data_IF_938560828232
#
_entry.id   IF_938560828232
#
_cell.length_a   1.000
_cell.length_b   1.000
_cell.length_c   1.000
_cell.angle_alpha   90.00
_cell.angle_beta   90.00
_cell.angle_gamma   90.00
#
_symmetry.space_group_name_H-M   'P 1'
#
loop_
_entity.id
_entity.type
_entity.pdbx_description
1 polymer ?
#
# COMPACT_ATOMS: atom_id res chain seq x y z
N UNK A 1 40.51 -2.89 -7.26
CA UNK A 1 38.62 -2.40 -7.86
C UNK A 1 38.66 -2.17 -8.85
N UNK A 2 38.93 -3.07 -9.99
CA UNK A 2 38.79 -2.62 -11.26
C UNK A 2 37.41 -2.50 -12.01
N UNK A 3 37.27 -0.90 -11.96
CA UNK A 3 36.02 -0.24 -12.71
C UNK A 3 36.18 -0.56 -14.12
N UNK A 4 35.43 -1.67 -14.79
CA UNK A 4 35.33 -2.18 -16.10
C UNK A 4 34.45 -0.69 -16.73
N UNK A 5 34.94 0.37 -17.45
CA UNK A 5 34.66 1.28 -18.14
C UNK A 5 34.41 0.71 -19.15
N UNK A 6 32.82 -0.06 -19.40
CA UNK A 6 32.84 -0.25 -20.68
C UNK A 6 32.41 0.82 -21.89
N UNK A 7 32.53 0.45 -22.88
CA UNK A 7 32.94 1.72 -23.83
C UNK A 7 31.22 1.80 -24.26
N UNK A 8 31.08 2.93 -24.69
CA UNK A 8 30.18 3.10 -25.35
C UNK A 8 29.79 2.38 -26.20
N UNK A 9 30.51 2.22 -27.70
CA UNK A 9 30.68 1.52 -28.73
C UNK A 9 30.87 0.16 -28.41
N UNK A 10 30.87 -0.69 -27.54
CA UNK A 10 31.07 -1.78 -26.98
C UNK A 10 29.63 -2.03 -26.49
N UNK A 11 28.87 -1.40 -25.99
CA UNK A 11 27.62 -1.16 -25.03
C UNK A 11 26.48 -1.04 -26.45
N UNK A 12 26.60 -0.38 -27.57
CA UNK A 12 25.82 0.02 -28.78
C UNK A 12 26.13 -1.71 -29.68
N UNK A 13 26.95 -1.99 -29.47
CA UNK A 13 26.95 -3.22 -30.52
C UNK A 13 26.59 -4.23 -30.10
N UNK A 14 26.56 -4.31 -28.92
CA UNK A 14 26.47 -5.54 -27.95
C UNK A 14 24.64 -5.53 -27.57
N UNK A 15 24.31 -4.25 -27.74
CA UNK A 15 22.83 -3.97 -27.44
C UNK A 15 21.74 -4.03 -28.95
N UNK A 16 22.52 -3.77 -30.02
CA UNK A 16 22.03 -4.07 -31.36
C UNK A 16 22.11 -5.62 -31.77
N UNK A 17 23.11 -5.87 -31.72
CA UNK A 17 23.38 -7.33 -31.60
C UNK A 17 22.24 -8.38 -30.91
N UNK A 18 21.55 -7.93 -29.56
CA UNK A 18 21.11 -8.51 -28.66
C UNK A 18 19.36 -7.97 -29.29
N UNK A 19 19.16 -7.39 -30.01
CA UNK A 19 17.80 -6.78 -30.68
C UNK A 19 17.81 -7.38 -31.78
N UNK A 20 18.93 -7.62 -32.55
CA UNK A 20 18.76 -8.32 -34.12
C UNK A 20 18.52 -9.64 -33.63
N UNK A 21 19.24 -10.30 -32.37
CA UNK A 21 18.39 -11.66 -32.53
C UNK A 21 17.74 -11.91 -31.52
N UNK A 22 16.96 -11.19 -30.93
CA UNK A 22 15.50 -11.12 -30.28
C UNK A 22 14.61 -10.89 -31.86
N UNK A 23 14.95 -9.68 -32.40
CA UNK A 23 13.78 -9.82 -33.94
C UNK A 23 13.71 -11.12 -34.53
N UNK A 24 15.03 -11.55 -35.12
CA UNK A 24 14.95 -12.90 -35.85
C UNK A 24 13.91 -13.79 -35.08
N UNK A 25 14.25 -13.77 -33.99
CA UNK A 25 13.76 -15.04 -33.24
C UNK A 25 12.05 -14.43 -33.09
N UNK A 26 12.23 -13.50 -32.44
CA UNK A 26 10.57 -12.90 -33.07
C UNK A 26 9.60 -13.26 -33.98
N UNK A 27 10.47 -13.24 -35.07
CA UNK A 27 9.74 -14.01 -36.26
C UNK A 27 10.08 -15.00 -36.66
N UNK A 28 10.38 -15.89 -36.28
CA UNK A 28 10.37 -17.56 -36.33
C UNK A 28 8.70 -17.70 -35.49
N UNK A 29 8.33 -18.98 -35.84
CA UNK A 29 6.88 -19.64 -35.80
C UNK A 29 6.79 -19.57 -33.81
N UNK A 30 7.69 -19.74 -33.25
CA UNK A 30 7.98 -20.02 -31.33
C UNK A 30 8.19 -18.47 -31.32
N UNK A 31 8.30 -17.64 -31.83
CA UNK A 31 8.88 -16.53 -31.20
C UNK A 31 7.38 -15.84 -31.52
N UNK A 32 6.50 -16.12 -32.51
CA UNK A 32 5.44 -15.21 -33.09
C UNK A 32 4.56 -16.18 -31.74
N UNK A 33 4.57 -17.33 -31.56
CA UNK A 33 3.42 -17.63 -30.60
C UNK A 33 4.02 -17.33 -28.97
N UNK A 34 5.03 -17.31 -28.94
CA UNK A 34 5.55 -15.97 -27.49
C UNK A 34 5.13 -15.34 -27.49
N UNK A 35 5.50 -14.20 -28.55
CA UNK A 35 4.47 -12.92 -28.66
C UNK A 35 3.22 -12.83 -28.54
N UNK A 36 2.28 -13.43 -29.04
CA UNK A 36 0.91 -13.50 -29.25
C UNK A 36 0.47 -14.09 -27.53
N UNK A 37 1.13 -14.93 -27.39
CA UNK A 37 0.90 -15.35 -25.54
C UNK A 37 1.38 -14.29 -25.03
N UNK A 38 2.29 -13.21 -24.92
CA UNK A 38 2.87 -12.46 -23.58
C UNK A 38 1.75 -11.25 -24.09
N UNK A 39 1.06 -10.72 -25.41
CA UNK A 39 0.61 -9.90 -25.57
C UNK A 39 -1.35 -10.56 -24.84
N UNK A 40 -1.52 -11.07 -25.22
CA UNK A 40 -2.68 -12.19 -24.57
C UNK A 40 -2.99 -12.39 -22.95
N UNK A 41 -1.67 -12.81 -22.45
CA UNK A 41 -1.51 -12.43 -21.06
C UNK A 41 -1.26 -11.03 -20.67
N UNK A 42 -0.62 -10.19 -21.12
CA UNK A 42 -0.92 -8.65 -20.43
C UNK A 42 -2.63 -7.59 -20.63
N UNK A 43 -3.05 -8.57 -22.49
CA UNK A 43 -4.33 -8.11 -22.16
C UNK A 43 -5.42 -8.30 -21.23
N UNK A 44 -5.39 -9.42 -20.51
CA UNK A 44 -5.90 -10.55 -20.05
C UNK A 44 -5.61 -9.80 -18.27
N UNK A 45 -4.58 -9.91 -18.36
CA UNK A 45 -3.97 -9.75 -16.99
C UNK A 45 -4.85 -7.82 -16.14
N UNK A 46 -4.38 -7.15 -17.08
CA UNK A 46 -4.45 -5.61 -16.64
C UNK A 46 -5.89 -4.72 -16.26
N UNK A 47 -6.88 -6.07 -16.88
CA UNK A 47 -8.48 -5.59 -16.46
C UNK A 47 -8.91 -6.25 -15.69
N UNK A 48 -7.97 -7.30 -15.30
CA UNK A 48 -8.08 -8.44 -13.93
C UNK A 48 -7.44 -7.79 -12.78
N UNK A 49 -6.03 -6.64 -12.78
CA UNK A 49 -5.38 -6.47 -12.01
C UNK A 49 -5.95 -5.03 -11.73
N UNK A 50 -6.78 -4.38 -12.86
CA UNK A 50 -7.62 -3.17 -12.43
C UNK A 50 -8.75 -3.48 -11.28
N UNK A 51 -9.64 -4.59 -12.10
CA UNK A 51 -10.78 -5.01 -11.14
C UNK A 51 -10.60 -5.28 -9.53
N UNK A 52 -9.09 -5.84 -9.15
CA UNK A 52 -8.91 -6.42 -7.88
C UNK A 52 -8.22 -5.49 -7.17
N UNK A 53 -7.73 -4.09 -7.77
CA UNK A 53 -6.85 -3.33 -7.44
C UNK A 53 -7.54 -1.90 -6.92
N UNK A 54 -8.08 -1.75 -8.27
CA UNK A 54 -8.98 -0.29 -8.10
C UNK A 54 -10.45 -0.32 -9.22
N UNK A 55 -11.08 -1.79 -8.38
CA UNK A 55 -12.07 -1.99 -9.17
C UNK A 55 -13.55 -2.45 -8.02
N UNK A 56 -14.89 -2.76 -8.37
CA UNK A 56 -15.72 -2.88 -7.98
C UNK A 56 -15.91 -4.18 -6.95
N UNK A 57 -14.31 -5.20 -6.91
CA UNK A 57 -14.30 -5.97 -5.96
C UNK A 57 -13.14 -5.90 -4.98
N UNK A 58 -12.76 -4.76 -5.25
CA UNK A 58 -11.61 -4.28 -4.05
C UNK A 58 -12.47 -4.07 -2.52
N UNK A 59 -13.52 -3.88 -2.56
CA UNK A 59 -14.56 -3.53 -1.42
C UNK A 59 -14.57 -5.28 -0.13
N UNK A 60 -15.15 -6.17 -1.18
CA UNK A 60 -14.79 -7.65 -0.67
C UNK A 60 -13.48 -8.35 -0.65
N UNK A 61 -12.36 -7.90 -1.35
CA UNK A 61 -11.39 -8.81 -1.73
C UNK A 61 -10.44 -8.17 -0.47
N UNK A 62 -10.58 -6.90 0.11
CA UNK A 62 -9.96 -5.64 0.67
C UNK A 62 -9.62 -6.78 2.57
N UNK A 63 -10.95 -6.81 3.16
CA UNK A 63 -10.92 -7.22 4.08
C UNK A 63 -10.56 -8.49 4.27
N UNK A 64 -10.49 -10.13 3.04
CA UNK A 64 -10.28 -10.84 2.83
C UNK A 64 -8.44 -11.09 2.82
N UNK A 65 -7.75 -10.21 2.06
CA UNK A 65 -6.98 -9.88 1.69
C UNK A 65 -5.78 -9.29 3.34
N UNK A 66 -6.19 -8.38 3.96
CA UNK A 66 -5.82 -8.00 4.83
C UNK A 66 -6.29 -8.24 5.79
N UNK A 67 -7.28 -8.87 6.65
CA UNK A 67 -7.33 -9.02 8.11
C UNK A 67 -8.22 -7.84 8.60
N UNK A 68 -8.72 -6.75 8.58
CA UNK A 68 -9.26 -5.90 9.00
C UNK A 68 -10.50 -5.59 9.64
N UNK A 69 -10.81 -5.05 10.41
CA UNK A 69 -12.03 -4.81 11.72
C UNK A 69 -12.48 -3.36 10.90
N UNK A 70 -13.73 -3.49 10.81
CA UNK A 70 -14.47 -2.63 10.63
C UNK A 70 -14.85 -1.53 11.46
N UNK A 71 -14.76 -1.78 13.19
CA UNK A 71 -15.03 -1.27 14.37
C UNK A 71 -13.91 -0.40 14.59
N UNK A 72 -14.40 0.74 14.25
CA UNK A 72 -13.67 1.89 15.08
C UNK A 72 -13.58 2.39 16.37
N UNK A 73 -13.26 2.94 16.85
CA UNK A 73 -13.05 3.45 18.15
C UNK A 73 -13.99 4.83 17.58
N UNK A 74 -15.01 5.51 18.73
CA UNK A 74 -15.91 6.84 18.48
C UNK A 74 -14.54 8.01 18.45
N UNK A 75 -13.27 7.65 19.34
CA UNK A 75 -12.07 8.92 18.82
C UNK A 75 -11.80 9.05 17.39
N UNK A 76 -11.76 8.03 16.70
CA UNK A 76 -10.96 7.93 15.82
C UNK A 76 -12.15 7.48 14.55
N UNK A 77 -13.15 7.55 14.45
CA UNK A 77 -14.64 8.03 13.65
C UNK A 77 -14.48 9.26 13.37
N UNK A 78 -14.31 10.02 14.65
CA UNK A 78 -14.81 11.64 14.76
C UNK A 78 -13.47 12.41 14.00
N UNK A 79 -12.56 11.61 14.27
CA UNK A 79 -11.03 12.27 13.56
C UNK A 79 -11.15 12.31 12.04
N UNK A 80 -11.58 11.46 11.78
CA UNK A 80 -11.86 10.50 10.23
C UNK A 80 -13.33 11.38 9.57
N UNK A 81 -14.22 11.56 9.99
CA UNK A 81 -15.13 12.66 9.81
C UNK A 81 -14.24 13.93 9.53
N UNK A 82 -13.72 14.46 10.51
CA UNK A 82 -13.34 15.82 10.22
C UNK A 82 -12.35 16.07 9.54
N UNK A 83 -11.67 15.22 9.07
CA UNK A 83 -10.19 15.38 8.22
C UNK A 83 -11.02 15.13 6.65
N UNK A 84 -12.19 13.80 6.45
CA UNK A 84 -12.71 13.82 5.51
C UNK A 84 -13.56 15.07 4.80
N UNK A 85 -14.25 15.74 6.32
CA UNK A 85 -14.53 16.82 5.58
C UNK A 85 -13.73 18.44 5.07
N UNK A 86 -12.33 18.15 6.03
CA UNK A 86 -11.57 19.56 5.90
C UNK A 86 -10.72 18.93 4.38
N UNK A 87 -10.38 17.38 3.97
CA UNK A 87 -10.02 17.78 2.46
C UNK A 87 -10.83 17.37 1.19
N UNK A 88 -12.37 17.35 1.48
CA UNK A 88 -13.55 17.73 0.25
C UNK A 88 -13.34 18.73 0.01
N UNK A 89 -13.71 19.49 1.26
CA UNK A 89 -13.39 21.46 1.09
C UNK A 89 -12.69 22.03 0.49
N UNK A 90 -11.65 21.81 1.06
CA UNK A 90 -9.99 21.86 0.06
C UNK A 90 -9.69 21.16 -1.31
N UNK A 91 -10.26 20.38 -1.69
CA UNK A 91 -10.06 19.79 -3.14
C UNK A 91 -11.34 20.02 -3.90
N UNK A 92 -12.20 21.24 -3.15
CA UNK A 92 -13.68 21.51 -3.81
C UNK A 92 -14.70 20.44 -4.42
N UNK A 93 -14.80 18.91 -3.64
CA UNK A 93 -15.35 18.28 -4.07
C UNK A 93 -16.46 17.63 -3.16
N UNK A 94 -17.40 17.04 -4.06
CA UNK A 94 -19.06 16.65 -3.11
C UNK A 94 -18.51 14.84 -2.56
N UNK A 95 -19.07 15.09 -1.27
CA UNK A 95 -19.66 13.77 -1.10
C UNK A 95 -19.86 12.43 -1.50
N UNK A 96 -20.67 12.81 -2.56
CA UNK A 96 -21.19 11.63 -3.50
C UNK A 96 -19.89 11.49 -4.45
N UNK A 97 -18.48 12.04 -4.90
CA UNK A 97 -17.81 11.79 -6.15
C UNK A 97 -17.09 10.92 -5.52
N UNK A 98 -16.40 11.24 -3.85
CA UNK A 98 -15.54 10.19 -3.32
C UNK A 98 -16.10 9.01 -3.07
N UNK A 99 -15.43 7.86 -2.97
CA UNK A 99 -15.78 7.13 -2.04
C UNK A 99 -14.23 6.66 -1.42
N UNK A 100 -13.88 6.55 -0.06
CA UNK A 100 -12.95 5.82 0.93
C UNK A 100 -13.93 5.36 1.87
N UNK A 101 -13.37 4.15 2.72
CA UNK A 101 -13.42 3.44 3.83
C UNK A 101 -11.88 3.23 4.50
N UNK A 102 -12.30 3.84 5.79
CA UNK A 102 -11.26 3.32 6.87
C UNK A 102 -11.59 2.23 7.37
N UNK A 103 -10.67 1.29 7.60
CA UNK A 103 -10.78 -0.17 8.43
C UNK A 103 -9.36 0.08 9.25
N UNK A 104 -9.28 -1.17 10.37
CA UNK A 104 -8.74 -0.90 11.47
C UNK A 104 -7.33 -2.07 11.13
N UNK A 105 -6.12 -2.36 11.21
CA UNK A 105 -5.84 -3.57 10.88
C UNK A 105 -5.62 -4.43 12.64
N UNK A 106 -5.93 -6.01 12.08
CA UNK A 106 -5.60 -6.88 12.62
C UNK A 106 -4.29 -7.80 13.30
N UNK A 107 -3.89 -7.66 12.07
CA UNK A 107 -2.51 -8.14 12.10
C UNK A 107 -1.19 -7.47 12.27
N UNK A 108 -1.05 -6.96 13.41
CA UNK A 108 0.31 -6.35 14.01
C UNK A 108 1.57 -7.28 13.33
N UNK A 109 1.37 -8.24 12.86
CA UNK A 109 2.89 -9.10 12.37
C UNK A 109 3.15 -9.09 10.92
N UNK A 110 2.15 -8.50 10.43
CA UNK A 110 2.38 -7.84 8.77
C UNK A 110 2.98 -6.34 8.42
N UNK A 111 2.43 -5.84 9.14
CA UNK A 111 2.51 -4.16 8.96
C UNK A 111 2.25 -3.14 10.14
N UNK A 112 3.34 -2.48 10.46
CA UNK A 112 2.97 -1.24 11.44
C UNK A 112 2.30 -0.02 11.01
N UNK A 113 2.64 0.28 9.48
CA UNK A 113 2.32 1.36 8.63
C UNK A 113 0.71 1.15 8.39
N UNK A 114 -0.05 2.15 7.57
CA UNK A 114 -1.25 1.94 7.24
C UNK A 114 -1.33 0.72 5.87
N UNK A 115 -2.08 0.29 5.26
CA UNK A 115 -2.05 -0.52 4.22
C UNK A 115 -3.10 0.39 3.19
N UNK A 116 -2.82 1.02 2.15
CA UNK A 116 -3.73 1.87 0.95
C UNK A 116 -4.11 1.18 -0.03
N UNK A 117 -4.83 0.64 -0.77
CA UNK A 117 -5.20 -0.16 -1.98
C UNK A 117 -6.29 0.89 -2.51
N UNK A 118 -6.41 0.77 -4.23
CA UNK A 118 -7.48 1.85 -4.95
C UNK A 118 -6.77 3.38 -5.26
N UNK A 119 -7.94 4.26 -5.28
CA UNK A 119 -7.69 6.12 -5.43
C UNK A 119 -8.30 6.76 -5.62
N UNK A 120 -8.60 7.67 -5.11
CA UNK A 120 -9.80 8.58 -5.64
C UNK A 120 -9.94 9.22 -6.93
N UNK A 121 -9.18 8.85 -7.43
CA UNK A 121 -9.41 9.03 -9.02
C UNK A 121 -10.68 8.00 -9.37
N UNK A 122 -11.02 7.05 -8.87
CA UNK A 122 -11.83 6.00 -9.81
C UNK A 122 -13.15 6.41 -8.77
N UNK A 123 -14.16 5.74 -9.68
CA UNK A 123 -15.15 5.32 -8.93
C UNK A 123 -15.69 4.51 -7.69
N UNK A 124 -14.93 3.38 -7.78
CA UNK A 124 -14.84 2.76 -6.99
C UNK A 124 -14.03 3.06 -5.50
N UNK A 125 -13.40 4.03 -5.11
CA UNK A 125 -12.53 4.91 -4.53
C UNK A 125 -11.33 4.04 -3.93
N UNK A 126 -11.42 4.45 -2.66
CA UNK A 126 -9.80 3.74 -1.73
C UNK A 126 -10.39 2.98 -0.96
N UNK A 127 -9.64 2.05 -0.33
CA UNK A 127 -9.11 1.31 0.70
C UNK A 127 -8.08 1.34 1.86
N UNK A 128 -8.67 1.91 3.14
CA UNK A 128 -7.22 2.30 4.09
C UNK A 128 -7.67 1.67 5.26
N UNK A 129 -6.79 0.72 5.67
CA UNK A 129 -6.48 0.08 6.56
C UNK A 129 -5.23 0.41 7.61
N UNK A 130 -6.10 1.75 8.68
CA UNK A 130 -5.27 2.17 9.72
C UNK A 130 -4.19 1.16 10.90
N UNK A 131 -3.44 1.37 10.92
CA UNK A 131 -2.59 0.40 11.84
C UNK A 131 -3.18 -0.19 13.26
N UNK A 132 -2.94 -1.04 13.31
CA UNK A 132 -3.51 -1.47 15.00
C UNK A 132 -3.80 -0.76 15.98
N UNK A 133 -2.77 -0.22 16.03
CA UNK A 133 -2.41 0.38 17.64
C UNK A 133 -2.88 2.05 17.16
N UNK A 134 -3.99 2.54 16.14
CA UNK A 134 -5.02 3.55 16.62
C UNK A 134 -6.04 3.79 17.06
N UNK A 135 -6.36 1.95 17.84
CA UNK A 135 -7.51 1.86 18.75
C UNK A 135 -7.00 2.35 20.01
N UNK A 136 -5.90 2.02 20.69
CA UNK A 136 -5.38 2.36 22.12
C UNK A 136 -5.79 3.65 22.81
N UNK A 137 -6.21 3.94 23.46
CA UNK A 137 -6.29 5.08 24.40
C UNK A 137 -5.35 5.11 25.15
N UNK A 138 -4.60 4.55 26.04
CA UNK A 138 -3.75 4.13 27.07
C UNK A 138 -2.41 2.95 26.67
N UNK A 139 -1.61 3.43 27.24
CA UNK A 139 -0.41 2.33 27.53
C UNK A 139 -0.86 0.64 27.67
N UNK A 140 -1.91 0.71 28.38
CA UNK A 140 -2.40 -0.46 29.15
C UNK A 140 -2.90 -1.36 28.13
N UNK A 141 -3.84 -0.35 27.66
CA UNK A 141 -4.60 -1.02 26.29
C UNK A 141 -3.29 -1.59 25.37
N UNK A 142 -2.53 -0.98 25.25
CA UNK A 142 -1.20 -1.44 24.25
C UNK A 142 -0.58 -2.60 24.68
N UNK A 143 -0.12 -2.47 26.20
CA UNK A 143 0.63 -3.40 26.91
C UNK A 143 -0.05 -4.53 27.04
N UNK A 144 -1.25 -4.57 27.03
CA UNK A 144 -2.34 -6.23 27.46
C UNK A 144 -2.35 -6.79 25.63
N UNK A 145 -2.66 -5.50 24.67
CA UNK A 145 -2.31 -6.25 23.34
C UNK A 145 -0.76 -6.53 22.61
N UNK A 146 0.12 -6.01 23.40
CA UNK A 146 1.19 -6.54 22.89
C UNK A 146 1.84 -7.84 23.64
N UNK A 147 1.49 -8.17 24.63
CA UNK A 147 1.86 -9.20 25.16
C UNK A 147 1.35 -10.62 24.86
N UNK A 148 -0.27 -10.33 24.15
CA UNK A 148 -1.05 -11.18 23.53
C UNK A 148 -0.34 -11.42 22.10
N UNK A 149 -0.16 -10.61 21.77
CA UNK A 149 -0.22 -10.49 19.83
C UNK A 149 1.09 -10.00 19.23
N UNK A 150 2.31 -9.41 20.09
CA UNK A 150 2.97 -8.92 19.36
C UNK A 150 4.37 -9.81 20.21
N UNK A 151 4.59 -11.18 20.54
CA UNK A 151 5.27 -12.23 20.56
C UNK A 151 5.64 -13.31 19.79
N UNK A 152 6.33 -13.19 18.91
CA UNK A 152 7.63 -12.65 19.08
C UNK A 152 7.68 -11.25 18.59
N UNK A 153 8.20 -10.07 18.66
CA UNK A 153 8.00 -8.74 17.83
C UNK A 153 9.12 -9.01 16.98
N UNK A 154 8.55 -8.36 15.67
CA UNK A 154 8.79 -8.33 14.71
C UNK A 154 9.09 -6.60 14.37
N UNK A 155 10.65 -6.46 14.32
CA UNK A 155 11.32 -5.36 13.89
C UNK A 155 12.01 -4.93 12.87
N UNK A 156 11.31 -4.29 11.47
CA UNK A 156 12.53 -4.23 10.17
C UNK A 156 13.10 -6.24 9.55
N UNK A 157 12.35 -6.77 9.47
CA UNK A 157 12.05 -8.38 9.45
C UNK A 157 13.19 -9.06 10.64
N UNK A 158 13.54 -8.88 11.72
CA UNK A 158 13.87 -9.35 12.32
C UNK A 158 13.00 -9.46 13.61
N UNK A 159 13.17 -11.08 14.24
CA UNK A 159 11.94 -10.97 15.08
C UNK A 159 12.90 -10.99 16.83
N UNK A 160 12.67 -9.86 17.50
CA UNK A 160 12.59 -10.09 19.23
C UNK A 160 11.92 -10.08 19.86
N UNK A 161 12.56 -10.62 21.03
CA UNK A 161 11.67 -11.09 22.21
C UNK A 161 11.73 -9.56 23.15
N UNK A 162 10.66 -9.03 23.17
CA UNK A 162 10.67 -7.60 24.36
C UNK A 162 10.15 -8.21 25.65
N UNK A 163 10.71 -7.88 26.52
CA UNK A 163 10.02 -8.13 27.94
C UNK A 163 9.25 -6.42 28.06
N UNK A 164 8.27 -6.80 27.74
CA UNK A 164 7.09 -5.56 27.51
C UNK A 164 7.18 -4.18 28.87
N UNK A 165 7.20 -4.92 29.88
CA UNK A 165 7.53 -4.38 31.14
C UNK A 165 8.82 -3.43 31.88
N UNK A 166 9.53 -3.41 30.64
CA UNK A 166 11.02 -3.10 30.65
C UNK A 166 10.93 -2.30 30.07
N UNK A 167 11.78 -0.82 31.03
CA UNK A 167 11.71 0.47 30.31
C UNK A 167 12.04 0.66 28.59
N UNK A 168 12.38 -0.23 28.18
CA UNK A 168 12.41 -0.44 26.74
C UNK A 168 10.94 -0.88 26.25
N UNK A 169 10.56 -1.75 26.60
CA UNK A 169 9.22 -1.75 26.58
C UNK A 169 7.96 -1.30 26.74
N UNK A 170 8.36 -0.45 27.50
CA UNK A 170 7.28 0.90 27.69
C UNK A 170 7.61 2.16 26.75
N UNK A 171 9.11 2.24 26.84
CA UNK A 171 9.10 3.63 25.68
C UNK A 171 8.58 2.99 24.31
N UNK A 172 8.71 1.81 23.97
CA UNK A 172 8.18 1.55 22.92
C UNK A 172 6.34 1.40 22.81
N UNK A 173 5.71 1.23 23.92
CA UNK A 173 3.89 0.85 24.51
C UNK A 173 3.95 2.58 23.83
N UNK A 174 5.00 3.73 24.76
CA UNK A 174 4.11 4.58 24.08
C UNK A 174 3.67 5.56 23.09
N UNK A 175 5.21 4.71 22.22
CA UNK A 175 4.91 4.96 20.67
C UNK A 175 3.09 4.53 19.71
N UNK A 176 2.93 3.44 20.63
CA UNK A 176 1.46 2.93 20.17
C UNK A 176 0.13 4.40 20.44
N UNK A 177 0.33 4.70 21.30
CA UNK A 177 -0.90 5.68 21.96
C UNK A 177 -0.45 6.70 21.00
N UNK A 178 -1.21 7.03 20.18
CA UNK A 178 -1.25 8.23 19.17
C UNK A 178 -2.09 9.55 20.21
N UNK A 179 -2.11 10.52 20.07
CA UNK A 179 -2.78 11.87 20.25
C UNK A 179 -3.45 12.00 18.86
N UNK A 180 -4.06 12.92 20.06
CA UNK A 180 -5.74 13.55 18.61
C UNK A 180 -5.13 13.92 17.26
N UNK A 181 -3.68 15.25 17.41
CA UNK A 181 -3.06 15.45 16.35
C UNK A 181 -2.15 14.47 15.65
N UNK A 182 -1.66 13.33 16.45
CA UNK A 182 -1.18 12.17 15.55
C UNK A 182 -2.49 11.18 15.02
N UNK A 183 -3.60 11.04 15.76
CA UNK A 183 -4.39 10.45 14.85
C UNK A 183 -5.23 11.07 13.68
N UNK A 184 -5.16 12.95 13.67
CA UNK A 184 -5.63 13.50 12.27
C UNK A 184 -4.64 13.17 11.31
N UNK A 185 -3.23 13.84 11.41
CA UNK A 185 -1.99 13.33 11.16
C UNK A 185 -2.44 12.26 9.78
N UNK A 186 -2.32 11.22 10.63
CA UNK A 186 -2.21 9.75 9.93
C UNK A 186 -3.67 9.43 9.08
N UNK A 187 -4.20 9.97 9.28
CA UNK A 187 -6.22 10.13 8.39
C UNK A 187 -5.57 10.90 7.31
N UNK A 188 -5.41 11.83 7.61
CA UNK A 188 -4.78 13.12 6.63
C UNK A 188 -3.55 13.05 5.24
N UNK A 189 -2.75 11.88 6.16
CA UNK A 189 -1.75 11.97 5.18
C UNK A 189 -2.19 10.30 4.11
N UNK A 190 -3.26 9.45 4.91
CA UNK A 190 -3.57 8.63 3.74
C UNK A 190 -4.61 9.32 3.12
N UNK A 191 -5.43 9.62 3.04
CA UNK A 191 -6.16 10.03 2.29
C UNK A 191 -5.73 11.11 1.21
N UNK A 192 -4.76 12.03 1.27
CA UNK A 192 -3.58 12.59 0.24
C UNK A 192 -2.74 11.07 -0.62
N UNK A 193 -2.04 10.40 0.38
CA UNK A 193 -1.65 9.33 -0.24
C UNK A 193 -2.31 8.84 -1.57
N UNK A 194 -4.04 8.49 -1.23
CA UNK A 194 -4.74 7.44 -2.22
C UNK A 194 -5.20 8.44 -3.25
N UNK A 195 -5.15 9.77 -3.37
CA UNK A 195 -5.81 11.01 -3.88
C UNK A 195 -4.81 10.57 -5.55
N UNK A 196 -3.61 10.42 -5.39
CA UNK A 196 -3.20 9.94 -6.77
C UNK A 196 -2.91 8.92 -7.36
N UNK A 197 -3.31 8.68 -8.69
CA UNK A 197 -3.45 7.18 -8.94
C UNK A 197 -1.97 6.49 -9.02
N UNK A 198 -2.47 5.29 -8.60
CA UNK A 198 -0.90 4.65 -8.49
C UNK A 198 -0.34 4.56 -10.19
N UNK A 199 0.61 4.96 -10.08
CA UNK A 199 1.53 5.26 -11.24
C UNK A 199 2.04 4.26 -12.29
N UNK A 200 0.99 3.62 -12.92
CA UNK A 200 0.92 2.62 -14.43
C UNK A 200 1.11 3.69 -15.19
N UNK A 201 0.57 4.64 -14.89
CA UNK A 201 -0.34 5.35 -16.19
C UNK A 201 0.92 6.44 -16.40
N UNK A 202 1.54 7.34 -15.82
CA UNK A 202 2.19 8.59 -16.62
C UNK A 202 3.48 7.36 -16.99
N UNK A 203 4.37 6.19 -16.52
CA UNK A 203 4.84 5.87 -17.64
C UNK A 203 4.85 5.53 -19.09
N UNK A 204 3.68 5.91 -19.55
CA UNK A 204 2.94 5.43 -20.57
C UNK A 204 2.35 6.71 -21.20
N UNK A 205 2.16 8.03 -20.88
CA UNK A 205 1.92 9.09 -21.13
C UNK A 205 2.69 10.56 -21.01
N UNK A 206 3.99 10.32 -20.23
CA UNK A 206 5.08 10.78 -20.48
C UNK A 206 6.08 10.35 -21.53
N UNK A 207 5.56 11.02 -22.72
CA UNK A 207 6.74 10.55 -23.76
C UNK A 207 6.22 12.40 -24.64
#
# INVERSE_FOLDING_TARGET
MFKQKMDIDEFYQRFWLTKSKADNFLATKKGALLRVGVIGVVTAAYPIANLLMSGPLLSALFPWRYKVSNELPDRLKKTIEQQSFFWLEKEGRGESDTFFSFTCQLDAKKSFDSIRIGTLASPTGAQIALPFYVKFKNEQEALEYAKQNLEPFNILGKTACIIWESEIGKQILSTFVLSDEALAFLVARDLYAVQKPYLLTQAIFEK
#
